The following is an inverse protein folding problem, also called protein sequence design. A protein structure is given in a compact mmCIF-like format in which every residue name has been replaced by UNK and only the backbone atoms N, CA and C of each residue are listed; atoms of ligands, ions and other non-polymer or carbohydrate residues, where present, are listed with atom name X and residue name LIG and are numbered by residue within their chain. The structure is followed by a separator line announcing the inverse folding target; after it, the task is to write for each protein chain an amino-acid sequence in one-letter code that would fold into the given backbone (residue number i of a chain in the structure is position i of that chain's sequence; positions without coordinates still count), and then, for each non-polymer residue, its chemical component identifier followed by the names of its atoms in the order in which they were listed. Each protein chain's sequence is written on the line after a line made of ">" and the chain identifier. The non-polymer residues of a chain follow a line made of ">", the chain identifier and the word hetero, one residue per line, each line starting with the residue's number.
data_IF_266400605856
#
_entry.id   IF_266400605856
#
_cell.length_a   1.000
_cell.length_b   1.000
_cell.length_c   1.000
_cell.angle_alpha   90.00
_cell.angle_beta   90.00
_cell.angle_gamma   90.00
#
_symmetry.space_group_name_H-M   'P 1'
#
loop_
_entity.id
_entity.type
_entity.pdbx_description
1 polymer ?
#
# COMPACT_ATOMS: atom_id res chain seq x y z
N UNK A 1 -5.33 3.12 7.38
CA UNK A 1 -4.70 1.60 6.38
C UNK A 1 -4.27 0.84 7.30
N UNK A 2 -3.65 1.09 8.43
CA UNK A 2 -2.44 0.08 9.48
C UNK A 2 -2.91 -1.36 9.54
N UNK A 3 -4.16 -0.95 9.73
CA UNK A 3 -5.00 -2.16 10.57
C UNK A 3 -5.50 -3.13 9.51
N UNK A 4 -5.68 -2.76 8.22
CA UNK A 4 -6.34 -3.62 7.27
C UNK A 4 -5.04 -4.02 6.42
N UNK A 5 -4.03 -3.64 6.12
CA UNK A 5 -2.52 -4.21 5.85
C UNK A 5 -2.04 -5.27 6.73
N UNK A 6 -2.54 -5.20 8.56
CA UNK A 6 -1.81 -5.83 9.48
C UNK A 6 -2.98 -7.38 9.09
N UNK A 7 -4.03 -7.23 8.97
CA UNK A 7 -5.05 -8.03 8.98
C UNK A 7 -4.61 -8.92 7.55
N UNK A 8 -4.50 -8.09 6.32
CA UNK A 8 -3.45 -9.12 5.19
C UNK A 8 -2.55 -9.82 5.35
N UNK A 9 -1.92 -8.78 6.08
CA UNK A 9 -0.73 -9.64 6.55
C UNK A 9 -0.66 -10.94 7.11
N UNK A 10 -1.44 -10.80 8.27
CA UNK A 10 -2.11 -12.20 9.17
C UNK A 10 -2.71 -13.45 8.12
N UNK A 11 -3.54 -12.92 7.01
CA UNK A 11 -3.79 -13.92 6.14
C UNK A 11 -3.12 -14.24 5.04
N UNK A 12 -2.05 -13.92 4.52
CA UNK A 12 -0.81 -13.95 4.01
C UNK A 12 -0.05 -15.19 4.40
N UNK A 13 0.44 -15.03 5.69
CA UNK A 13 1.59 -15.55 6.97
C UNK A 13 1.01 -16.64 6.89
N UNK A 14 -0.57 -17.43 6.99
CA UNK A 14 -1.05 -18.61 7.00
C UNK A 14 -1.08 -19.36 5.68
N UNK A 15 -0.83 -18.49 4.43
CA UNK A 15 -0.77 -19.25 3.24
C UNK A 15 1.06 -20.34 2.83
N UNK A 16 1.15 -21.78 2.67
CA UNK A 16 2.06 -22.00 2.28
C UNK A 16 2.34 -21.71 0.40
N UNK A 17 3.31 -20.61 0.33
CA UNK A 17 3.35 -19.92 -0.85
C UNK A 17 4.72 -19.61 -0.84
N UNK A 18 5.73 -19.80 -1.95
CA UNK A 18 6.80 -19.78 -1.81
C UNK A 18 7.03 -18.21 -1.75
N UNK A 19 6.05 -17.30 -2.86
CA UNK A 19 5.90 -15.52 -2.78
C UNK A 19 4.64 -14.71 -2.38
N UNK A 20 4.84 -14.51 -1.67
CA UNK A 20 3.55 -13.76 -1.27
C UNK A 20 3.59 -11.80 -1.34
N UNK A 21 2.80 -11.77 -2.12
CA UNK A 21 2.14 -10.35 -2.62
C UNK A 21 1.51 -9.57 -1.67
N UNK A 22 1.74 -8.18 -1.27
CA UNK A 22 0.26 -7.47 -1.07
C UNK A 22 0.27 -6.31 -1.80
N UNK A 23 -1.10 -6.73 -2.45
CA UNK A 23 -1.38 -5.27 -3.77
C UNK A 23 -2.50 -4.30 -2.54
N UNK A 24 -1.87 -2.68 -2.61
CA UNK A 24 -3.06 -2.16 -2.17
C UNK A 24 -3.83 -1.27 -2.76
N UNK A 25 -4.83 -1.01 -3.47
CA UNK A 25 -5.21 -0.47 -3.98
C UNK A 25 -6.07 0.87 -2.92
N UNK A 26 -6.37 2.08 -3.66
CA UNK A 26 -6.54 2.68 -2.95
C UNK A 26 -6.47 4.44 -3.21
N UNK A 27 -7.38 5.25 -3.06
CA UNK A 27 -7.68 7.03 -3.02
C UNK A 27 -6.07 7.46 -2.46
N UNK A 28 -5.27 7.21 -1.91
CA UNK A 28 -3.73 7.41 -1.64
C UNK A 28 -4.20 7.69 -0.17
N UNK A 29 -5.50 7.98 0.49
CA UNK A 29 -5.31 8.73 1.86
C UNK A 29 -5.41 7.70 2.69
N UNK A 30 -4.10 7.79 4.10
CA UNK A 30 -4.20 6.69 4.90
C UNK A 30 -4.88 7.08 5.96
N UNK A 31 -6.21 8.08 5.98
CA UNK A 31 -6.99 8.30 7.04
C UNK A 31 -8.62 8.33 6.54
N UNK A 32 -9.57 7.87 6.65
CA UNK A 32 -10.57 8.45 6.67
C UNK A 32 -10.93 9.94 6.81
N UNK A 33 -12.65 9.97 6.29
CA UNK A 33 -12.69 11.71 5.43
C UNK A 33 -13.41 11.83 7.26
N UNK A 34 -13.47 11.32 7.99
CA UNK A 34 -14.48 11.63 9.33
C UNK A 34 -13.62 12.07 10.19
N UNK A 35 -11.82 12.12 10.10
CA UNK A 35 -11.02 12.35 10.70
C UNK A 35 -10.94 14.04 10.88
N UNK A 36 -12.19 14.67 11.54
CA UNK A 36 -11.76 15.90 11.18
C UNK A 36 -11.01 16.81 12.52
N UNK A 37 -9.79 16.32 12.83
CA UNK A 37 -8.98 16.76 13.89
C UNK A 37 -7.75 16.61 13.39
N UNK A 38 -6.84 18.09 12.60
CA UNK A 38 -5.21 18.59 13.01
C UNK A 38 -4.50 17.76 11.93
N UNK A 39 -3.96 18.56 11.55
CA UNK A 39 -2.32 18.21 10.41
C UNK A 39 -1.63 16.78 11.44
N UNK A 40 -1.42 16.75 12.78
CA UNK A 40 -1.10 15.42 13.54
C UNK A 40 -1.66 14.17 13.10
N UNK A 41 -3.24 14.01 12.56
CA UNK A 41 -3.94 12.82 12.94
C UNK A 41 -3.12 12.04 11.56
N UNK A 42 -3.20 13.45 10.41
CA UNK A 42 -2.22 12.77 9.12
C UNK A 42 -1.17 12.34 9.21
N UNK A 43 -0.43 13.10 10.16
CA UNK A 43 0.96 12.43 9.84
C UNK A 43 1.40 11.07 10.81
N UNK A 44 0.27 10.95 12.17
CA UNK A 44 0.09 9.98 12.42
C UNK A 44 -0.08 8.72 11.39
N UNK A 45 -1.38 8.36 10.77
CA UNK A 45 -2.28 8.05 9.17
C UNK A 45 -0.61 7.42 8.81
N UNK A 46 -0.25 8.44 8.44
CA UNK A 46 1.25 8.34 7.28
C UNK A 46 2.24 7.46 8.19
N UNK A 47 2.69 7.44 9.00
CA UNK A 47 3.44 7.03 9.83
C UNK A 47 3.34 5.61 9.92
N UNK A 48 1.76 5.18 10.63
CA UNK A 48 1.29 3.66 11.14
C UNK A 48 0.93 3.16 9.88
N UNK A 49 0.62 3.56 8.47
CA UNK A 49 0.48 2.95 7.57
C UNK A 49 1.86 2.83 7.19
N UNK A 50 2.99 3.53 6.86
CA UNK A 50 4.51 2.99 6.79
C UNK A 50 4.98 2.17 7.22
N UNK A 51 4.65 1.89 8.50
CA UNK A 51 4.74 1.10 9.80
C UNK A 51 4.28 -0.60 9.60
N UNK A 52 2.84 -0.42 9.28
CA UNK A 52 2.39 -1.64 8.71
C UNK A 52 3.00 -2.25 7.59
N UNK A 53 3.33 -1.29 6.39
CA UNK A 53 4.00 -2.03 5.25
C UNK A 53 5.57 -2.42 5.07
N UNK A 54 5.96 -2.01 6.33
CA UNK A 54 7.61 -2.29 7.07
C UNK A 54 7.17 -3.66 7.48
N UNK A 55 5.94 -3.82 8.18
CA UNK A 55 6.36 -5.09 8.97
C UNK A 55 5.81 -5.82 7.46
N UNK A 56 5.21 -6.24 6.42
CA UNK A 56 5.15 -6.56 5.15
C UNK A 56 6.29 -7.44 5.32
N UNK A 57 7.36 -6.30 4.96
CA UNK A 57 8.33 -6.78 4.09
C UNK A 57 9.17 -7.61 5.52
N UNK A 58 9.15 -7.36 6.35
CA UNK A 58 9.87 -8.22 7.66
C UNK A 58 9.43 -9.81 7.49
N UNK A 59 7.89 -9.83 7.12
CA UNK A 59 7.47 -11.17 6.81
C UNK A 59 7.47 -11.72 5.70
N UNK A 60 8.67 -11.07 5.03
CA UNK A 60 9.20 -11.96 3.33
C UNK A 60 7.39 -11.95 2.60
N UNK A 61 7.00 -10.49 2.99
CA UNK A 61 5.46 -10.46 1.85
C UNK A 61 5.75 -9.03 1.70
N UNK A 62 6.05 -9.22 0.01
CA UNK A 62 6.15 -7.94 -0.81
C UNK A 62 4.83 -6.69 -0.86
N UNK A 63 5.32 -5.65 -0.35
CA UNK A 63 3.60 -4.65 -0.65
C UNK A 63 4.33 -3.98 -1.73
N UNK A 64 3.20 -3.91 -2.55
CA UNK A 64 2.86 -2.64 -3.22
C UNK A 64 1.86 -1.92 -3.78
N UNK A 65 2.16 -0.66 -3.61
CA UNK A 65 0.80 0.45 -3.58
C UNK A 65 0.42 0.77 -4.58
N UNK A 66 -0.79 0.73 -4.88
CA UNK A 66 -1.56 1.41 -6.15
C UNK A 66 -2.73 2.46 -5.80
N UNK A 67 -2.49 3.46 -6.61
CA UNK A 67 -3.43 5.01 -6.47
C UNK A 67 -3.51 5.19 -7.55
N UNK A 68 -4.66 5.79 -7.87
CA UNK A 68 -5.33 6.92 -8.83
C UNK A 68 -4.95 8.44 -8.55
N UNK A 69 -4.80 8.78 -6.93
CA UNK A 69 -4.74 10.24 -6.44
C UNK A 69 -3.09 10.55 -7.52
N UNK A 70 -3.30 11.47 -8.20
CA UNK A 70 -2.18 12.25 -8.81
C UNK A 70 -2.14 13.24 -7.71
N UNK A 71 -2.67 14.12 -6.76
CA UNK A 71 -2.69 15.08 -6.18
C UNK A 71 -2.01 14.65 -4.62
N UNK A 72 -1.69 12.88 -4.53
CA UNK A 72 -0.90 12.62 -3.46
C UNK A 72 0.11 12.10 -3.56
N UNK A 73 1.16 12.19 -4.34
CA UNK A 73 2.21 12.14 -4.65
C UNK A 73 3.32 12.13 -3.19
N UNK A 74 3.11 13.23 -2.60
CA UNK A 74 4.04 13.56 -1.78
C UNK A 74 3.93 13.25 -0.41
N UNK A 75 2.61 12.51 -0.33
CA UNK A 75 2.24 11.75 1.42
C UNK A 75 2.85 10.25 0.71
N UNK A 76 2.54 9.95 -0.69
CA UNK A 76 2.97 8.35 -0.98
C UNK A 76 4.58 8.23 -0.65
N UNK A 77 5.12 9.18 -1.31
CA UNK A 77 6.61 9.10 -0.70
C UNK A 77 7.03 8.84 0.24
N UNK A 78 6.15 9.38 1.45
CA UNK A 78 6.51 9.34 2.75
C UNK A 78 5.98 7.84 3.50
N UNK A 79 4.57 7.45 2.92
CA UNK A 79 3.90 6.55 3.26
C UNK A 79 4.95 5.25 2.45
N UNK A 80 5.25 4.93 1.78
CA UNK A 80 5.56 4.07 0.97
C UNK A 80 6.97 3.73 1.22
N UNK A 81 8.01 4.75 0.97
CA UNK A 81 9.61 5.44 1.54
C UNK A 81 10.36 4.46 0.77
N UNK A 82 10.85 3.44 0.83
CA UNK A 82 11.78 2.09 -0.42
C UNK A 82 10.60 1.53 -1.07
N UNK A 83 9.10 1.47 -0.41
CA UNK A 83 8.52 -0.10 -0.78
C UNK A 83 8.03 0.98 -2.04
N UNK A 84 7.45 -0.07 -3.19
CA UNK A 84 7.15 0.17 -4.69
C UNK A 84 5.98 0.96 -4.71
N UNK A 85 5.25 1.93 -5.38
CA UNK A 85 3.88 2.38 -5.59
C UNK A 85 3.84 2.87 -6.79
N UNK A 86 2.88 2.83 -7.53
CA UNK A 86 2.50 3.74 -8.62
C UNK A 86 0.92 4.01 -8.69
N UNK A 87 0.94 5.40 -9.55
CA UNK A 87 0.35 6.10 -9.47
C UNK A 87 -0.81 5.91 -10.63
N UNK A 88 -1.65 5.61 -10.66
CA UNK A 88 -2.21 5.21 -12.16
C UNK A 88 -3.09 6.55 -12.65
N UNK A 89 -3.19 6.69 -13.92
CA UNK A 89 -3.72 7.64 -14.86
C UNK A 89 -4.94 7.69 -14.88
N UNK A 90 -5.51 6.53 -15.19
CA UNK A 90 -6.61 6.05 -15.34
C UNK A 90 -7.14 4.33 -14.78
N UNK A 91 -8.42 4.50 -13.61
CA UNK A 91 -9.02 3.05 -13.41
C UNK A 91 -8.73 1.99 -14.45
N UNK A 92 -8.88 2.31 -15.53
CA UNK A 92 -9.10 1.08 -16.51
C UNK A 92 -7.74 0.84 -16.64
N UNK A 93 -6.59 1.17 -16.52
CA UNK A 93 -5.40 1.03 -16.83
C UNK A 93 -5.00 -0.08 -15.60
N UNK A 94 -5.63 -0.02 -14.36
CA UNK A 94 -5.68 -1.31 -13.80
C UNK A 94 -5.47 -2.74 -13.84
N UNK A 95 -5.97 -3.37 -14.73
CA UNK A 95 -5.53 -5.23 -15.38
C UNK A 95 -4.69 -5.05 -15.93
N UNK A 96 -3.87 -4.19 -16.90
CA UNK A 96 -2.76 -4.76 -17.41
C UNK A 96 -1.43 -3.91 -16.62
N UNK A 97 -1.87 -3.20 -15.69
CA UNK A 97 -0.69 -2.61 -15.25
C UNK A 97 -0.39 -3.59 -13.83
N UNK A 98 -1.27 -4.44 -12.89
CA UNK A 98 -1.64 -5.26 -12.41
C UNK A 98 -0.79 -6.52 -12.63
N UNK A 99 -1.37 -7.02 -14.08
CA UNK A 99 -0.04 -8.02 -14.67
C UNK A 99 1.18 -8.13 -14.84
N UNK A 100 1.41 -6.86 -15.07
CA UNK A 100 3.15 -5.88 -15.26
C UNK A 100 3.81 -6.39 -14.37
N UNK A 101 2.90 -5.52 -12.96
CA UNK A 101 3.47 -5.34 -11.32
C UNK A 101 3.86 -7.18 -10.99
N UNK A 102 3.01 -8.25 -11.11
CA UNK A 102 2.70 -8.76 -10.83
C UNK A 102 3.94 -10.10 -11.43
N UNK A 103 4.29 -9.85 -13.02
CA UNK A 103 5.76 -10.22 -13.76
C UNK A 103 6.87 -10.00 -13.37
N UNK A 104 6.67 -8.56 -12.55
CA UNK A 104 7.71 -7.84 -12.00
C UNK A 104 8.29 -8.41 -10.93
N UNK A 105 7.45 -8.87 -9.89
CA UNK A 105 7.39 -9.06 -8.36
C UNK A 105 7.31 -10.57 -7.85
N UNK A 106 7.25 -11.73 -9.46
CA UNK A 106 7.51 -12.88 -9.62
C UNK A 106 8.63 -13.48 -9.86
N UNK A 107 9.21 -12.87 -10.59
CA UNK A 107 10.52 -13.71 -12.05
C UNK A 107 11.47 -13.19 -10.60
#
# INVERSE_FOLDING_TARGET
>A
MGAAIRHAITKLESQDAATRLLFLLSDGRPQDRDYRRKDVEKDYAVHDTHMALREAKRKRITPFCLTVDQAGHDYMQAMCGDIGYDVLSTIEALPKRLLTLYRTLTS
#
